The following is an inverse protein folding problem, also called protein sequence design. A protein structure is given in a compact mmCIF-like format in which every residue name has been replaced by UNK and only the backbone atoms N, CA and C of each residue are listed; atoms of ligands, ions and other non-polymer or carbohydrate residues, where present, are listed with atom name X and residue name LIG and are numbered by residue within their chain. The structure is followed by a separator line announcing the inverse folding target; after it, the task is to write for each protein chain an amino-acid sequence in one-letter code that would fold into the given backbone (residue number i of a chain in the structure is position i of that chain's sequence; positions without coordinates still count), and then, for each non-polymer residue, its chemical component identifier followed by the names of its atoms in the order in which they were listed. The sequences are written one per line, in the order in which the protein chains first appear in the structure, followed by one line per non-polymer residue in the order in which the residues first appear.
data_IF_420686368040
#
_entry.id   IF_420686368040
#
_cell.length_a   1.000
_cell.length_b   1.000
_cell.length_c   1.000
_cell.angle_alpha   90.00
_cell.angle_beta   90.00
_cell.angle_gamma   90.00
#
_symmetry.space_group_name_H-M   'P 1'
#
loop_
_entity.id
_entity.type
_entity.pdbx_description
1 polymer ?
#
# COMPACT_ATOMS: atom_id res chain seq x y z
N UNK A 1 11.72 -20.88 30.48
CA UNK A 1 12.67 -21.49 29.54
C UNK A 1 13.01 -20.09 28.59
N UNK A 2 14.22 -19.37 28.75
CA UNK A 2 14.51 -17.75 28.10
C UNK A 2 14.98 -18.82 26.72
N UNK A 3 14.51 -18.55 25.83
CA UNK A 3 14.90 -18.79 23.98
C UNK A 3 16.97 -18.03 24.32
N UNK A 4 17.67 -19.19 23.56
CA UNK A 4 18.78 -18.95 23.75
C UNK A 4 18.96 -17.45 22.26
N UNK A 5 17.95 -17.40 21.70
CA UNK A 5 17.72 -15.71 21.11
C UNK A 5 18.02 -14.58 21.98
N UNK A 6 17.46 -14.73 23.20
CA UNK A 6 17.58 -13.61 24.14
C UNK A 6 18.95 -13.53 24.79
N UNK A 7 20.04 -14.72 24.74
CA UNK A 7 21.17 -14.75 25.54
C UNK A 7 22.21 -15.17 24.72
N UNK A 8 22.00 -14.40 22.80
CA UNK A 8 23.07 -14.37 22.12
C UNK A 8 24.02 -13.41 22.00
N UNK A 9 25.22 -12.94 22.30
CA UNK A 9 26.09 -12.13 22.65
C UNK A 9 26.49 -11.57 21.28
N UNK A 10 26.22 -10.57 21.30
CA UNK A 10 26.99 -9.88 19.93
C UNK A 10 27.89 -8.92 20.24
N UNK A 11 28.82 -8.62 19.50
CA UNK A 11 30.42 -7.21 19.65
C UNK A 11 30.25 -6.57 20.79
N UNK A 12 31.10 -6.38 21.22
CA UNK A 12 30.92 -5.26 22.57
C UNK A 12 30.12 -5.54 23.64
N UNK A 13 29.74 -6.79 23.90
CA UNK A 13 29.31 -7.23 24.68
C UNK A 13 27.51 -6.68 25.10
N UNK A 14 27.25 -7.03 24.05
CA UNK A 14 25.41 -6.37 23.95
C UNK A 14 25.40 -7.73 23.43
N UNK A 15 23.85 -7.70 24.11
CA UNK A 15 22.69 -9.17 23.77
C UNK A 15 21.54 -8.78 22.64
N UNK A 16 21.38 -9.57 21.78
CA UNK A 16 20.27 -9.76 20.83
C UNK A 16 18.44 -8.96 21.64
N UNK A 17 18.64 -9.06 22.80
CA UNK A 17 17.77 -8.37 23.94
C UNK A 17 17.90 -7.58 24.00
N UNK A 18 19.06 -7.00 24.46
CA UNK A 18 19.59 -5.12 24.62
C UNK A 18 18.95 -4.88 23.07
N UNK A 19 19.69 -5.07 21.88
CA UNK A 19 19.34 -4.79 20.33
C UNK A 19 17.95 -4.68 19.98
N UNK A 20 16.82 -5.78 20.24
CA UNK A 20 15.89 -5.80 20.26
C UNK A 20 14.66 -4.88 20.94
N UNK A 21 15.12 -4.54 22.59
CA UNK A 21 14.47 -3.15 23.26
C UNK A 21 14.82 -2.35 23.13
N UNK A 22 16.21 -2.00 22.97
CA UNK A 22 16.59 -0.47 22.05
C UNK A 22 15.75 -0.14 20.66
N UNK A 23 15.59 -1.10 19.51
CA UNK A 23 14.54 -0.89 18.61
C UNK A 23 13.46 -0.41 19.07
N UNK A 24 12.78 -1.52 19.50
CA UNK A 24 11.07 -1.36 20.12
C UNK A 24 10.94 0.14 20.69
N UNK A 25 11.81 0.79 21.40
CA UNK A 25 12.01 2.07 22.56
C UNK A 25 12.33 3.02 21.12
N UNK A 26 13.42 2.99 20.23
CA UNK A 26 13.56 3.73 18.69
C UNK A 26 11.95 3.76 18.36
N UNK A 27 11.58 2.60 17.61
CA UNK A 27 10.18 2.19 16.84
C UNK A 27 9.00 3.22 17.23
N UNK A 28 8.91 3.08 19.04
CA UNK A 28 7.53 3.71 19.71
C UNK A 28 7.87 5.55 19.78
N UNK A 29 9.20 5.41 19.82
CA UNK A 29 9.30 7.27 19.96
C UNK A 29 9.46 8.01 18.25
N UNK A 30 9.57 7.30 17.73
CA UNK A 30 9.85 8.01 16.22
C UNK A 30 8.24 8.22 15.51
N UNK A 31 8.37 9.60 15.35
CA UNK A 31 7.12 10.18 14.36
C UNK A 31 7.35 10.67 13.00
N UNK A 32 7.08 8.75 12.83
CA UNK A 32 7.54 8.54 10.90
C UNK A 32 5.99 7.58 10.82
N UNK A 33 5.20 8.40 10.08
CA UNK A 33 3.43 7.91 10.59
C UNK A 33 3.77 7.29 8.68
N UNK A 34 4.44 7.66 7.91
CA UNK A 34 4.49 6.82 6.50
C UNK A 34 5.05 5.51 6.58
N UNK A 35 6.08 5.14 8.06
CA UNK A 35 6.38 3.55 8.81
C UNK A 35 5.78 2.61 9.52
N UNK A 36 5.21 2.05 8.82
CA UNK A 36 4.37 0.73 10.13
C UNK A 36 5.21 0.68 11.00
N UNK A 37 4.73 0.69 12.50
CA UNK A 37 5.50 -0.21 13.68
C UNK A 37 6.91 -0.94 13.06
N UNK A 38 6.06 -2.19 13.25
CA UNK A 38 6.87 -3.56 12.60
C UNK A 38 8.40 -3.06 11.70
N UNK A 39 7.97 -2.07 10.49
CA UNK A 39 8.75 -1.51 9.84
C UNK A 39 9.46 -0.67 10.54
N UNK A 40 9.41 0.22 11.10
CA UNK A 40 10.01 1.10 12.30
C UNK A 40 11.15 0.28 13.44
N UNK A 41 10.71 -0.63 13.61
CA UNK A 41 11.23 -1.71 14.53
C UNK A 41 12.67 -2.31 13.66
N UNK A 42 12.14 -2.94 12.25
CA UNK A 42 13.21 -3.57 11.84
C UNK A 42 14.50 -2.80 11.00
N UNK A 43 13.82 -1.24 10.93
CA UNK A 43 14.87 -0.30 10.27
C UNK A 43 15.79 -0.08 11.55
N UNK A 44 15.60 0.00 13.10
CA UNK A 44 16.07 0.34 14.00
C UNK A 44 16.81 -0.96 14.48
N UNK A 45 16.51 -1.87 14.36
CA UNK A 45 17.04 -3.14 14.78
C UNK A 45 18.15 -3.62 14.11
N UNK A 46 18.37 -3.17 12.68
CA UNK A 46 19.50 -3.14 11.69
C UNK A 46 20.50 -2.34 11.09
N UNK A 47 20.03 -1.15 11.44
CA UNK A 47 20.54 -0.03 12.09
C UNK A 47 22.04 -0.04 13.48
N UNK A 48 20.96 -0.64 14.06
CA UNK A 48 21.45 -0.43 15.89
C UNK A 48 22.96 -1.69 15.61
N UNK A 49 22.63 -2.90 15.03
CA UNK A 49 23.16 -4.01 14.39
C UNK A 49 24.40 -3.60 13.58
N UNK A 50 24.30 -2.98 12.49
CA UNK A 50 25.07 -2.16 11.61
C UNK A 50 26.46 -1.72 12.55
N UNK A 51 25.64 -0.83 13.85
CA UNK A 51 26.72 0.23 14.30
C UNK A 51 27.27 -0.58 15.07
N UNK A 52 26.82 -1.45 15.49
CA UNK A 52 27.63 -2.54 16.89
C UNK A 52 29.04 -3.29 15.85
N UNK A 53 28.90 -3.77 14.42
CA UNK A 53 29.19 -4.22 14.30
C UNK A 53 30.44 -3.57 13.21
N UNK A 54 29.89 -2.41 12.55
CA UNK A 54 30.88 -1.15 11.41
C UNK A 54 31.35 -0.16 13.01
N UNK A 55 31.35 -0.57 14.35
CA UNK A 55 32.45 0.60 14.73
C UNK A 55 33.37 -0.66 15.42
N UNK A 56 34.21 -0.26 15.72
CA UNK A 56 36.24 -0.41 17.12
C UNK A 56 35.68 -0.33 18.49
N UNK A 57 34.81 0.52 18.59
CA UNK A 57 34.61 0.75 20.12
C UNK A 57 32.66 0.38 20.32
N UNK A 58 32.77 0.26 21.61
CA UNK A 58 31.50 -0.20 22.39
C UNK A 58 30.33 1.77 21.39
N UNK A 59 29.21 1.43 20.52
CA UNK A 59 28.67 2.29 20.59
C UNK A 59 27.63 2.53 21.84
N UNK A 60 27.40 4.08 21.95
CA UNK A 60 26.50 4.43 23.08
C UNK A 60 25.15 4.68 22.18
N UNK A 61 24.07 4.80 23.07
CA UNK A 61 22.68 4.73 23.03
C UNK A 61 22.35 4.10 21.70
N UNK A 62 22.01 3.29 21.94
CA UNK A 62 21.37 2.51 20.53
C UNK A 62 20.17 2.61 20.11
N UNK A 63 19.18 3.10 21.01
CA UNK A 63 18.21 3.96 21.06
C UNK A 63 18.26 5.18 20.21
N UNK A 64 19.13 6.12 20.46
CA UNK A 64 19.19 7.06 19.46
C UNK A 64 20.07 6.53 18.11
N UNK A 65 20.57 5.49 17.51
CA UNK A 65 21.16 5.08 16.12
C UNK A 65 19.48 5.01 15.86
N UNK A 66 18.91 3.62 16.22
CA UNK A 66 17.79 3.11 15.37
C UNK A 66 16.46 4.56 15.59
N UNK A 67 16.93 5.46 16.35
CA UNK A 67 15.74 6.47 15.88
C UNK A 67 16.40 7.78 14.65
N UNK A 68 17.81 7.55 14.51
CA UNK A 68 18.22 8.55 13.69
C UNK A 68 18.25 7.77 12.35
N UNK A 69 18.17 6.67 12.35
CA UNK A 69 18.09 5.56 11.07
C UNK A 69 16.59 5.87 10.43
N UNK A 70 15.42 5.29 11.76
CA UNK A 70 13.90 5.63 11.14
C UNK A 70 13.92 6.95 10.65
N UNK A 71 14.31 7.89 11.60
CA UNK A 71 14.20 9.49 10.35
C UNK A 71 14.80 9.95 9.27
N UNK A 72 15.83 9.14 9.12
CA UNK A 72 16.93 9.22 7.66
C UNK A 72 15.50 8.03 6.75
N UNK A 73 15.11 7.30 7.05
CA UNK A 73 14.43 6.47 6.17
C UNK A 73 13.02 6.84 5.61
N UNK A 74 12.57 8.09 6.84
CA UNK A 74 11.05 8.33 6.41
C UNK A 74 11.66 9.81 5.59
N UNK A 75 12.57 10.34 6.18
CA UNK A 75 12.69 11.59 5.68
C UNK A 75 13.54 11.03 3.64
N UNK A 76 13.73 9.94 3.52
CA UNK A 76 13.98 9.30 2.10
C UNK A 76 12.60 9.20 1.33
N UNK A 77 11.75 8.18 2.24
CA UNK A 77 10.46 7.97 1.57
C UNK A 77 9.87 9.04 1.21
N UNK A 78 9.62 10.11 2.45
CA UNK A 78 9.21 11.86 1.66
C UNK A 78 9.63 12.29 0.69
N UNK A 79 11.23 12.22 0.67
CA UNK A 79 11.92 12.89 -0.82
C UNK A 79 11.27 11.85 -2.10
N UNK A 80 11.54 10.51 -2.07
CA UNK A 80 10.95 9.56 -3.24
C UNK A 80 9.34 9.76 -3.65
N UNK A 81 8.64 10.31 -2.75
CA UNK A 81 7.40 10.63 -2.97
C UNK A 81 7.04 12.01 -3.10
N UNK A 82 8.27 12.79 -3.20
CA UNK A 82 7.88 13.78 -4.01
C UNK A 82 7.30 15.54 -2.88
N UNK A 83 8.32 15.09 -1.48
CA UNK A 83 8.23 16.34 -0.69
C UNK A 83 9.72 17.15 -1.45
N UNK A 84 9.62 18.54 -1.60
CA UNK A 84 10.14 18.98 -2.77
C UNK A 84 11.61 19.33 -1.13
N UNK A 85 12.71 19.09 -0.86
CA UNK A 85 13.84 19.30 -0.03
C UNK A 85 14.00 20.48 0.53
N UNK A 86 14.19 20.45 1.64
CA UNK A 86 14.14 21.58 3.16
C UNK A 86 14.82 22.74 2.25
N UNK A 87 15.07 23.27 1.05
CA UNK A 87 15.81 24.67 0.62
C UNK A 87 14.93 26.02 -0.34
N UNK A 88 13.47 25.27 -0.34
CA UNK A 88 13.10 26.08 -1.12
C UNK A 88 11.56 26.11 -0.80
N UNK A 89 11.02 26.29 -0.04
CA UNK A 89 9.59 26.72 0.58
C UNK A 89 9.44 26.68 2.15
N UNK A 90 9.50 27.70 2.97
CA UNK A 90 9.26 28.55 4.04
C UNK A 90 7.72 28.00 4.71
N UNK A 91 6.98 27.10 4.16
CA UNK A 91 6.29 26.52 4.55
C UNK A 91 6.05 25.12 3.76
N UNK A 92 5.25 24.48 5.09
CA UNK A 92 5.15 22.79 4.76
C UNK A 92 3.90 22.66 3.19
N UNK A 93 4.31 23.40 2.10
CA UNK A 93 3.75 23.14 0.51
C UNK A 93 4.36 21.50 0.71
N UNK A 94 3.70 20.39 0.96
CA UNK A 94 3.60 19.37 0.27
C UNK A 94 2.40 20.08 -1.11
N UNK A 95 3.09 19.03 -2.05
CA UNK A 95 1.83 19.13 -3.27
C UNK A 95 0.95 18.71 -2.42
N UNK A 96 -0.49 19.70 -3.20
CA UNK A 96 -1.86 19.49 -2.63
C UNK A 96 -2.01 18.51 -2.67
N UNK A 97 -2.05 17.27 -3.74
CA UNK A 97 -2.79 15.96 -3.63
C UNK A 97 -1.78 14.72 -3.27
N UNK A 98 -0.28 15.30 -3.03
CA UNK A 98 0.21 14.52 -2.26
C UNK A 98 0.03 14.27 -0.80
N UNK A 99 0.49 15.36 -0.14
CA UNK A 99 -0.65 15.24 1.12
C UNK A 99 -1.73 14.74 1.70
N UNK A 100 -2.87 14.79 0.82
CA UNK A 100 -4.11 14.22 0.82
C UNK A 100 -3.99 12.52 1.08
N UNK A 101 -3.12 12.10 -0.33
CA UNK A 101 -3.09 10.84 -0.28
C UNK A 101 -2.67 10.24 0.58
N UNK A 102 -1.24 10.92 1.14
CA UNK A 102 -0.89 9.92 2.35
C UNK A 102 -0.77 10.32 3.92
N UNK A 103 -1.26 11.49 4.24
CA UNK A 103 -1.56 11.61 5.16
C UNK A 103 -3.08 10.64 5.70
N UNK A 104 -3.85 10.50 4.62
CA UNK A 104 -4.82 9.63 4.56
C UNK A 104 -4.74 8.00 5.26
N UNK A 105 -3.31 7.35 4.47
CA UNK A 105 -2.86 6.33 4.53
C UNK A 105 -1.91 6.07 5.94
N UNK A 106 -1.03 7.18 6.36
CA UNK A 106 0.05 6.97 7.76
C UNK A 106 -1.57 7.54 9.06
N UNK A 107 -2.59 6.94 9.08
CA UNK A 107 -3.78 7.21 10.07
C UNK A 107 -4.46 5.82 10.16
N UNK A 108 -4.00 4.91 8.79
CA UNK A 108 -5.40 4.20 8.20
C UNK A 108 -4.61 2.74 8.76
N UNK A 109 -3.73 2.57 9.91
CA UNK A 109 -3.27 1.33 10.59
C UNK A 109 -3.27 1.40 12.03
N UNK A 110 -4.77 1.87 12.83
CA UNK A 110 -4.72 2.28 13.99
C UNK A 110 -5.26 0.47 14.90
N UNK A 111 -5.05 0.29 15.44
CA UNK A 111 -5.25 -0.78 16.53
C UNK A 111 -6.82 -1.70 16.09
N UNK A 112 -7.73 -0.79 16.06
CA UNK A 112 -9.03 -0.61 15.82
C UNK A 112 -9.15 -0.93 14.15
N UNK A 113 -8.50 -0.51 13.51
CA UNK A 113 -8.29 -0.78 11.47
C UNK A 113 -8.00 -2.23 11.74
N UNK A 114 -6.89 -2.60 12.52
CA UNK A 114 -6.22 -4.01 12.23
C UNK A 114 -7.40 -4.97 12.80
N UNK A 115 -7.85 -4.88 13.89
CA UNK A 115 -8.90 -5.58 14.49
C UNK A 115 -10.40 -6.10 13.47
N UNK A 116 -10.59 -4.35 13.48
CA UNK A 116 -11.82 -4.15 12.17
C UNK A 116 -11.70 -5.13 11.34
N UNK A 117 -10.36 -5.03 10.09
CA UNK A 117 -10.37 -5.74 8.83
C UNK A 117 -10.10 -7.44 9.61
N UNK A 118 -9.53 -7.08 10.23
CA UNK A 118 -9.55 -9.30 11.12
C UNK A 118 -11.35 -9.53 11.25
N UNK A 119 -11.90 -8.72 11.91
CA UNK A 119 -13.42 -9.00 12.18
C UNK A 119 -13.88 -8.65 11.00
N UNK A 120 -14.08 -8.04 10.25
CA UNK A 120 -14.47 -7.70 9.12
C UNK A 120 -14.29 -8.69 7.88
N UNK A 121 -13.27 -9.52 7.48
CA UNK A 121 -12.67 -10.35 6.65
C UNK A 121 -13.05 -11.47 7.40
N UNK A 122 -13.21 -12.20 8.46
CA UNK A 122 -13.98 -13.01 9.01
C UNK A 122 -15.62 -13.43 8.52
N UNK A 123 -16.18 -12.05 8.60
CA UNK A 123 -17.56 -11.95 8.35
C UNK A 123 -17.99 -11.83 6.92
N UNK A 124 -16.94 -11.40 6.03
CA UNK A 124 -17.00 -11.54 4.78
C UNK A 124 -16.64 -12.97 4.36
N UNK A 125 -15.52 -13.69 4.42
CA UNK A 125 -15.33 -14.84 4.29
C UNK A 125 -16.49 -15.97 4.84
N UNK A 126 -17.01 -15.73 5.70
CA UNK A 126 -18.27 -16.53 6.32
C UNK A 126 -19.70 -16.40 5.89
N UNK A 127 -19.19 -15.33 4.68
CA UNK A 127 -20.79 -14.96 3.58
C UNK A 127 -20.57 -15.44 2.35
N UNK A 128 -19.30 -15.44 2.02
CA UNK A 128 -19.21 -16.79 0.78
C UNK A 128 -19.77 -17.72 0.95
N UNK A 129 -20.15 -18.33 -0.57
CA UNK A 129 -20.18 -19.86 -0.91
C UNK A 129 -18.84 -20.44 -0.73
N UNK A 130 -18.77 -21.68 -0.34
CA UNK A 130 -17.96 -23.09 -0.58
C UNK A 130 -16.92 -22.18 -1.94
N UNK A 131 -18.12 -22.73 -3.10
CA UNK A 131 -17.99 -22.44 -4.46
C UNK A 131 -17.09 -21.11 -4.87
N UNK A 132 -17.14 -19.95 -4.59
CA UNK A 132 -17.22 -18.81 -4.10
C UNK A 132 -15.72 -18.48 -3.43
N UNK A 133 -15.74 -19.28 -2.35
CA UNK A 133 -14.07 -18.89 -1.20
C UNK A 133 -13.29 -19.48 -2.12
N UNK A 134 -13.05 -21.02 -2.67
CA UNK A 134 -12.40 -21.52 -3.77
C UNK A 134 -12.02 -20.89 -5.17
N UNK A 135 -12.95 -19.87 -5.55
CA UNK A 135 -12.31 -18.99 -6.23
C UNK A 135 -11.37 -18.15 -6.24
N UNK A 136 -11.43 -17.38 -4.88
CA UNK A 136 -10.59 -16.44 -4.23
C UNK A 136 -9.18 -17.44 -3.57
N UNK A 137 -9.15 -18.75 -2.75
CA UNK A 137 -8.29 -19.28 -2.29
C UNK A 137 -7.46 -19.60 -3.54
N UNK A 138 -8.35 -20.10 -4.45
CA UNK A 138 -7.02 -20.78 -5.28
C UNK A 138 -6.34 -19.47 -6.22
N UNK A 139 -6.63 -18.15 -6.48
CA UNK A 139 -6.32 -16.92 -6.81
C UNK A 139 -5.56 -16.54 -6.33
N UNK A 140 -5.55 -16.87 -5.05
CA UNK A 140 -4.14 -16.18 -3.94
C UNK A 140 -3.17 -17.32 -3.45
N UNK A 141 -3.72 -18.45 -3.91
CA UNK A 141 -2.45 -19.51 -4.27
C UNK A 141 -1.65 -19.24 -5.59
N UNK A 142 -2.54 -19.40 -6.39
CA UNK A 142 -1.38 -19.41 -7.72
C UNK A 142 -1.38 -17.90 -8.56
N UNK A 143 -1.43 -16.83 -8.29
CA UNK A 143 -1.10 -15.81 -8.22
C UNK A 143 -1.51 -14.78 -9.66
N UNK A 144 -1.91 -16.15 -10.48
CA UNK A 144 -2.63 -15.47 -11.76
C UNK A 144 -3.64 -16.05 -12.41
N UNK A 145 -4.71 -15.40 -13.15
CA UNK A 145 -5.92 -16.08 -13.20
C UNK A 145 -5.75 -17.54 -14.07
N UNK A 146 -4.53 -17.62 -15.43
CA UNK A 146 -4.75 -18.90 -16.35
C UNK A 146 -4.50 -19.95 -14.91
N UNK A 147 -3.77 -19.87 -14.63
CA UNK A 147 -3.36 -21.40 -13.56
C UNK A 147 -4.65 -21.58 -12.13
N UNK A 148 -4.82 -20.18 -12.04
CA UNK A 148 -6.31 -20.77 -10.98
C UNK A 148 -7.81 -21.06 -11.44
N UNK A 149 -7.67 -20.73 -12.89
CA UNK A 149 -8.86 -21.60 -13.81
C UNK A 149 -8.45 -22.80 -14.04
N UNK A 150 -7.36 -23.05 -14.44
CA UNK A 150 -6.85 -24.60 -14.54
C UNK A 150 -6.93 -25.67 -13.24
N UNK A 151 -6.72 -25.15 -12.44
CA UNK A 151 -6.81 -25.50 -10.63
C UNK A 151 -8.13 -26.03 -10.11
N UNK A 152 -8.80 -25.25 -10.97
CA UNK A 152 -10.64 -25.00 -10.70
C UNK A 152 -11.17 -26.17 -12.10
N UNK A 153 -10.62 -26.61 -12.65
CA UNK A 153 -11.10 -27.56 -13.81
C UNK A 153 -11.92 -26.27 -14.64
N UNK A 154 -11.91 -25.02 -14.50
CA UNK A 154 -12.83 -23.94 -15.64
C UNK A 154 -11.94 -23.38 -17.11
N UNK A 155 -12.41 -22.93 -17.91
CA UNK A 155 -12.21 -22.12 -18.77
C UNK A 155 -11.49 -19.99 -18.35
N UNK A 156 -10.52 -19.78 -18.80
CA UNK A 156 -10.16 -18.73 -18.03
C UNK A 156 -11.29 -17.57 -18.20
N UNK A 157 -11.75 -17.44 -19.06
CA UNK A 157 -13.37 -16.52 -19.05
C UNK A 157 -14.59 -16.80 -18.19
N UNK A 158 -14.60 -18.95 -17.48
CA UNK A 158 -15.56 -18.74 -16.68
C UNK A 158 -15.33 -18.07 -15.32
N UNK A 159 -13.71 -18.59 -14.81
CA UNK A 159 -13.52 -18.51 -13.54
C UNK A 159 -13.14 -16.68 -13.50
N UNK A 160 -12.99 -15.84 -14.83
CA UNK A 160 -13.08 -14.56 -14.72
C UNK A 160 -14.23 -13.95 -14.18
N UNK A 161 -15.42 -14.38 -14.47
CA UNK A 161 -16.70 -14.15 -14.54
C UNK A 161 -17.18 -14.30 -13.06
N UNK A 162 -16.65 -15.61 -12.52
CA UNK A 162 -17.26 -15.80 -11.21
C UNK A 162 -16.00 -14.87 -10.51
N UNK A 163 -14.78 -14.71 -10.71
CA UNK A 163 -13.88 -13.48 -9.70
C UNK A 163 -14.76 -12.51 -9.52
N UNK A 164 -15.25 -12.25 -10.98
CA UNK A 164 -15.65 -10.95 -10.94
C UNK A 164 -17.58 -10.72 -9.72
N UNK A 165 -18.19 -11.96 -9.95
CA UNK A 165 -19.52 -12.11 -9.37
C UNK A 165 -19.11 -11.97 -7.41
N UNK A 166 -18.05 -12.48 -7.00
CA UNK A 166 -17.25 -12.72 -6.13
C UNK A 166 -16.82 -11.65 -5.23
N UNK A 167 -15.85 -10.73 -6.40
CA UNK A 167 -15.41 -9.80 -6.09
C UNK A 167 -16.94 -8.30 -5.73
N UNK A 168 -17.22 -8.97 -6.19
CA UNK A 168 -18.91 -7.53 -6.33
C UNK A 168 -19.62 -8.06 -4.59
N UNK A 169 -19.70 -8.88 -4.31
CA UNK A 169 -20.34 -9.64 -3.69
C UNK A 169 -19.27 -9.18 -2.11
N UNK A 170 -17.99 -9.22 -2.24
CA UNK A 170 -17.07 -8.95 -1.30
C UNK A 170 -17.18 -7.20 -0.92
N UNK A 171 -17.26 -6.73 -2.28
CA UNK A 171 -17.47 -5.38 -1.93
C UNK A 171 -18.64 -4.69 -1.21
N UNK A 172 -19.60 -5.03 -1.57
CA UNK A 172 -20.48 -4.96 -0.77
C UNK A 172 -20.98 -5.18 0.60
N UNK A 173 -20.62 -6.62 0.78
CA UNK A 173 -20.17 -6.50 2.02
C UNK A 173 -19.36 -5.77 2.98
N UNK A 174 -18.43 -5.49 2.24
CA UNK A 174 -16.86 -5.14 3.23
C UNK A 174 -17.16 -3.67 3.39
N UNK A 175 -18.03 -3.18 2.45
CA UNK A 175 -18.67 -1.22 2.66
C UNK A 175 -19.66 -1.25 3.18
N UNK A 176 -21.01 -2.23 3.46
CA UNK A 176 -21.52 -2.28 4.04
C UNK A 176 -21.99 -1.37 5.91
N UNK A 177 -22.58 -0.54 5.85
CA UNK A 177 -24.07 0.36 5.35
C UNK A 177 -24.04 1.00 4.17
N UNK A 178 -22.62 1.48 3.90
CA UNK A 178 -22.58 2.48 3.14
C UNK A 178 -22.38 1.41 1.22
N UNK A 179 -23.01 2.32 0.50
CA UNK A 179 -22.65 1.26 -0.81
C UNK A 179 -21.55 1.92 -1.32
N UNK A 180 -20.78 1.29 -1.83
CA UNK A 180 -19.53 1.59 -2.83
C UNK A 180 -20.29 2.75 -3.76
N UNK A 181 -19.80 3.82 -3.87
CA UNK A 181 -19.77 4.83 -5.32
C UNK A 181 -19.46 3.72 -6.63
N UNK A 182 -20.54 3.60 -7.90
CA UNK A 182 -20.44 2.73 -8.36
C UNK A 182 -19.60 3.72 -9.22
N UNK A 183 -18.25 3.54 -10.72
CA UNK A 183 -17.83 4.05 -11.15
C UNK A 183 -19.00 5.16 -12.36
N UNK A 184 -18.09 6.01 -11.59
CA UNK A 184 -19.17 7.47 -11.98
C UNK A 184 -20.17 7.49 -13.20
N UNK A 185 -21.13 7.02 -13.50
CA UNK A 185 -21.88 7.51 -14.37
C UNK A 185 -21.81 8.27 -15.26
N UNK A 186 -21.16 8.36 -16.32
CA UNK A 186 -21.05 9.83 -17.74
C UNK A 186 -22.27 10.03 -16.78
N UNK A 187 -21.78 11.50 -16.49
CA UNK A 187 -23.10 12.18 -16.36
C UNK A 187 -23.53 12.72 -18.08
N UNK A 188 -24.33 13.18 -18.02
CA UNK A 188 -25.21 13.32 -19.18
C UNK A 188 -24.35 14.62 -19.99
N UNK A 189 -23.79 14.14 -21.72
CA UNK A 189 -22.86 14.67 -21.91
C UNK A 189 -21.39 14.67 -21.39
N UNK A 190 -21.01 14.74 -21.04
CA UNK A 190 -19.74 13.81 -20.34
C UNK A 190 -18.87 12.72 -20.50
N UNK A 191 -17.50 12.68 -20.63
CA UNK A 191 -16.66 11.26 -20.75
C UNK A 191 -16.37 11.06 -19.61
N UNK A 192 -15.47 9.63 -18.87
CA UNK A 192 -15.32 9.09 -18.03
C UNK A 192 -14.41 10.04 -17.11
N UNK A 193 -13.70 10.88 -17.46
CA UNK A 193 -12.79 11.95 -17.00
C UNK A 193 -13.41 13.04 -16.32
N UNK A 194 -14.81 12.58 -16.93
CA UNK A 194 -15.57 14.26 -16.94
C UNK A 194 -15.04 15.63 -17.14
N UNK A 195 -14.40 15.37 -19.08
CA UNK A 195 -14.54 16.32 -19.86
C UNK A 195 -15.92 16.65 -20.71
N UNK A 196 -16.51 17.79 -21.27
CA UNK A 196 -17.62 18.09 -21.54
C UNK A 196 -17.52 17.15 -23.16
N UNK A 197 -18.60 16.44 -23.69
CA UNK A 197 -18.71 15.64 -24.98
C UNK A 197 -19.27 16.78 -25.72
N UNK A 198 -20.20 17.66 -25.88
CA UNK A 198 -20.42 18.80 -26.77
C UNK A 198 -19.21 19.85 -27.10
N UNK A 199 -18.20 20.16 -26.43
CA UNK A 199 -17.47 20.86 -26.36
C UNK A 199 -16.25 20.14 -27.09
N UNK A 200 -15.97 18.78 -26.87
CA UNK A 200 -14.10 17.88 -26.82
C UNK A 200 -14.57 16.77 -27.43
N UNK A 201 -15.69 16.43 -27.67
CA UNK A 201 -16.81 14.96 -27.95
C UNK A 201 -16.27 14.36 -29.98
N UNK A 202 -16.79 13.73 -30.40
CA UNK A 202 -16.51 13.47 -31.56
C UNK A 202 -16.77 11.89 -32.05
N UNK A 203 -17.39 11.69 -32.86
CA UNK A 203 -18.18 10.38 -33.47
C UNK A 203 -16.89 9.70 -33.92
N UNK A 204 -16.73 8.65 -33.72
CA UNK A 204 -15.94 7.84 -34.56
C UNK A 204 -16.38 7.36 -35.35
N UNK A 205 -15.48 6.75 -36.52
CA UNK A 205 -16.11 6.57 -37.85
C UNK A 205 -16.01 5.14 -37.87
N UNK A 206 -15.98 4.69 -36.81
CA UNK A 206 -15.16 3.00 -37.00
C UNK A 206 -15.70 2.22 -35.05
N UNK A 207 -16.28 2.94 -34.10
CA UNK A 207 -16.81 2.81 -32.57
C UNK A 207 -17.89 3.76 -32.89
N UNK A 208 -18.99 2.68 -32.21
CA UNK A 208 -20.57 3.17 -32.54
C UNK A 208 -20.67 4.09 -31.06
N UNK A 209 -19.68 4.91 -30.67
CA UNK A 209 -19.63 5.77 -29.54
C UNK A 209 -18.99 7.06 -29.75
N UNK A 210 -19.16 8.00 -28.87
CA UNK A 210 -18.50 9.29 -28.77
C UNK A 210 -17.48 9.44 -27.95
N UNK A 211 -16.12 9.44 -29.02
CA UNK A 211 -14.63 9.91 -27.62
C UNK A 211 -14.35 11.17 -27.79
N UNK A 212 -13.69 11.09 -26.54
CA UNK A 212 -13.00 12.69 -25.88
C UNK A 212 -11.86 12.86 -26.69
N UNK A 213 -11.80 13.92 -27.64
CA UNK A 213 -10.03 14.24 -27.61
C UNK A 213 -8.81 14.67 -27.44
N UNK A 214 -9.22 15.13 -25.76
CA UNK A 214 -8.90 15.43 -24.73
C UNK A 214 -7.85 14.51 -24.33
N UNK A 215 -9.19 13.32 -23.79
CA UNK A 215 -8.56 11.77 -23.40
C UNK A 215 -7.63 11.52 -24.22
N UNK A 216 -7.76 11.17 -25.93
CA UNK A 216 -6.92 10.46 -26.67
C UNK A 216 -5.73 11.64 -26.67
N UNK A 217 -5.64 12.75 -26.54
CA UNK A 217 -4.25 13.38 -26.66
C UNK A 217 -3.51 12.84 -25.52
N UNK A 218 -4.18 12.98 -24.34
CA UNK A 218 -3.42 12.58 -23.19
C UNK A 218 -3.07 11.11 -23.27
N UNK A 219 -3.76 10.10 -23.73
CA UNK A 219 -3.57 8.74 -24.18
C UNK A 219 -2.70 8.63 -24.68
N UNK A 220 -2.15 9.47 -25.92
CA UNK A 220 -1.08 9.48 -26.46
C UNK A 220 0.12 9.89 -25.62
N UNK A 221 0.49 10.93 -25.23
CA UNK A 221 1.17 11.99 -24.53
C UNK A 221 2.04 10.68 -23.71
N UNK A 222 1.33 9.81 -22.78
CA UNK A 222 1.21 9.00 -22.13
C UNK A 222 1.98 7.68 -22.84
N UNK A 223 1.40 7.56 -23.61
CA UNK A 223 1.97 6.31 -24.87
C UNK A 223 3.29 6.66 -24.69
N UNK A 224 3.98 7.82 -25.79
CA UNK A 224 5.23 8.52 -26.02
C UNK A 224 6.12 8.59 -24.78
N UNK A 225 5.10 9.12 -23.52
CA UNK A 225 6.65 9.33 -22.53
C UNK A 225 6.81 7.31 -21.61
N UNK A 226 6.07 6.41 -21.91
CA UNK A 226 6.44 4.90 -22.24
C UNK A 226 6.94 4.77 -22.78
N UNK A 227 7.77 5.64 -23.80
CA UNK A 227 8.64 5.03 -25.32
C UNK A 227 10.04 5.68 -25.13
N UNK A 228 9.84 6.54 -24.64
CA UNK A 228 11.38 7.77 -24.29
C UNK A 228 11.62 6.99 -22.81
#
# INVERSE_FOLDING_TARGET
MSLVANTAELAHGFTMADVDRAARIAASRAKAPMLGYDERKDIAWMAIVEAIYASDERPENLGQIGFTAISQEATDVQRHHGKLSYRKLERDEWAPHFAIYWRAVAGSGSFSEQVEERVALGQVLGALTAEEYDVIATLAAFGNHAAAAEALCLTRTTFTTRLMRVRRKINALWLAPETPVGPRKRADGKCSYGHDLDEHGYQSKTRDHTLCRVCLRNAARRRRARVA
#
